data_IF_400692071299
#
_entry.id   IF_400692071299
#
_cell.length_a   1.000
_cell.length_b   1.000
_cell.length_c   1.000
_cell.angle_alpha   90.00
_cell.angle_beta   90.00
_cell.angle_gamma   90.00
#
_symmetry.space_group_name_H-M   'P 1'
#
loop_
_entity.id
_entity.type
_entity.pdbx_description
1 polymer ?
#
# COMPACT_ATOMS: atom_id res chain seq x y z
N UNK A 1 11.62 8.89 -5.43
CA UNK A 1 11.47 9.56 -4.02
C UNK A 1 12.05 9.33 -2.85
N UNK A 2 12.30 7.53 -2.94
CA UNK A 2 12.47 6.53 -1.98
C UNK A 2 14.29 6.79 -2.12
N UNK A 3 15.10 6.51 -1.53
CA UNK A 3 16.50 6.31 -1.45
C UNK A 3 17.02 7.65 -1.92
N UNK A 4 16.55 8.58 -2.64
CA UNK A 4 17.65 9.75 -3.19
C UNK A 4 17.02 11.14 -2.64
N UNK A 5 15.67 11.49 -2.32
CA UNK A 5 14.64 12.46 -2.60
C UNK A 5 15.22 13.44 -4.15
N UNK A 6 16.15 12.66 -4.83
CA UNK A 6 15.58 13.30 -6.34
C UNK A 6 14.26 12.76 -7.50
N UNK A 7 13.78 13.48 -8.42
CA UNK A 7 12.89 12.74 -8.98
C UNK A 7 13.71 11.50 -9.74
N UNK A 8 12.72 10.40 -9.99
CA UNK A 8 13.21 8.81 -10.74
C UNK A 8 14.29 9.28 -12.03
N UNK A 9 15.31 9.58 -12.11
CA UNK A 9 16.43 9.93 -12.48
C UNK A 9 17.41 11.34 -13.20
N UNK A 10 17.01 11.97 -11.94
CA UNK A 10 18.68 12.67 -11.88
C UNK A 10 19.42 12.65 -10.73
N UNK A 11 20.04 12.29 -10.86
CA UNK A 11 21.73 11.91 -9.67
C UNK A 11 22.37 12.71 -9.49
N UNK A 12 22.48 14.14 -10.36
CA UNK A 12 23.31 14.71 -10.47
C UNK A 12 23.64 15.35 -9.17
N UNK A 13 22.45 15.83 -8.08
CA UNK A 13 22.32 16.30 -6.55
C UNK A 13 22.16 15.42 -5.90
N UNK A 14 22.92 15.61 -4.70
CA UNK A 14 23.23 14.61 -3.29
C UNK A 14 22.38 15.57 -2.62
N UNK A 15 20.82 15.37 -2.21
CA UNK A 15 19.84 16.48 -1.50
C UNK A 15 20.35 15.50 -0.19
N UNK A 16 20.90 14.07 0.21
CA UNK A 16 20.89 13.76 1.24
C UNK A 16 22.06 13.05 1.73
N UNK A 17 22.82 12.64 2.61
CA UNK A 17 24.07 11.29 3.04
C UNK A 17 23.10 10.46 2.95
N UNK A 18 21.71 10.00 3.26
CA UNK A 18 21.42 8.27 2.86
C UNK A 18 20.40 8.92 2.92
N UNK A 19 19.52 7.43 2.13
CA UNK A 19 18.19 6.95 2.08
C UNK A 19 17.52 6.21 2.25
N UNK A 20 16.34 5.81 2.78
CA UNK A 20 15.33 4.97 3.65
C UNK A 20 14.65 4.18 2.60
N UNK A 21 13.60 3.54 1.94
CA UNK A 21 12.75 2.91 1.46
C UNK A 21 13.01 0.98 1.78
N UNK A 22 11.84 0.88 1.55
CA UNK A 22 11.30 -1.04 1.77
C UNK A 22 11.82 -1.81 1.06
N UNK A 23 11.52 -1.19 -0.44
CA UNK A 23 11.84 -1.50 -2.07
C UNK A 23 13.40 -1.31 -2.35
N UNK A 24 14.00 -2.61 -2.35
CA UNK A 24 15.06 -2.55 -2.73
C UNK A 24 15.59 -1.97 -4.14
N UNK A 25 16.74 -1.06 -4.17
CA UNK A 25 17.06 -0.53 -5.21
C UNK A 25 17.12 -1.03 -6.75
N UNK A 26 16.61 -0.77 -7.66
CA UNK A 26 16.99 -2.00 -9.01
C UNK A 26 18.25 -1.40 -9.40
N UNK A 27 18.61 -2.62 -10.10
CA UNK A 27 20.23 -3.03 -10.79
C UNK A 27 20.10 -1.12 -11.43
N UNK A 28 19.80 -0.84 -12.39
CA UNK A 28 19.36 0.33 -13.35
C UNK A 28 19.87 1.66 -12.26
N UNK A 29 18.82 1.42 -11.22
CA UNK A 29 18.67 2.93 -10.21
C UNK A 29 20.43 2.79 -9.59
N UNK A 30 20.69 1.70 -9.31
CA UNK A 30 21.85 1.74 -8.58
C UNK A 30 23.41 2.20 -10.12
N UNK A 31 23.21 1.36 -10.65
CA UNK A 31 24.00 1.60 -11.67
C UNK A 31 23.90 3.16 -12.49
N UNK A 32 22.94 3.82 -12.57
CA UNK A 32 22.55 5.51 -12.23
C UNK A 32 23.57 6.10 -11.46
N UNK A 33 23.14 6.17 -10.10
CA UNK A 33 24.15 6.78 -8.97
C UNK A 33 25.48 6.50 -9.17
N UNK A 34 26.07 5.01 -9.35
CA UNK A 34 27.44 4.43 -8.74
C UNK A 34 28.33 5.04 -9.97
N UNK A 35 27.79 4.53 -11.67
CA UNK A 35 28.46 4.88 -12.75
C UNK A 35 28.88 6.13 -13.22
N UNK A 36 27.41 6.73 -12.98
CA UNK A 36 26.99 7.95 -13.73
C UNK A 36 27.54 9.36 -12.46
N UNK A 37 27.57 9.36 -11.43
CA UNK A 37 28.23 9.87 -10.49
C UNK A 37 29.37 9.61 -9.55
N UNK A 38 30.37 8.59 -10.14
CA UNK A 38 31.07 8.13 -9.44
C UNK A 38 31.03 7.86 -7.87
N UNK A 39 30.12 7.91 -7.23
CA UNK A 39 29.86 8.00 -5.59
C UNK A 39 29.83 6.64 -5.38
N UNK A 40 30.71 6.03 -4.31
CA UNK A 40 30.20 4.51 -3.74
C UNK A 40 28.79 4.55 -2.97
N UNK A 41 27.91 3.63 -3.18
CA UNK A 41 26.60 3.77 -2.59
C UNK A 41 26.50 1.98 -2.02
N UNK A 42 26.27 1.91 -0.76
CA UNK A 42 26.17 0.58 0.23
C UNK A 42 24.50 0.05 0.55
N UNK A 43 23.77 -0.97 0.10
CA UNK A 43 22.59 -1.09 0.70
C UNK A 43 22.83 -2.10 2.22
N UNK A 44 22.56 -1.54 2.87
CA UNK A 44 22.17 -1.73 4.29
C UNK A 44 20.81 -2.55 4.96
N UNK A 45 20.45 -3.76 5.57
CA UNK A 45 19.04 -4.17 5.90
C UNK A 45 19.09 -3.62 7.13
N UNK A 46 18.80 -3.03 8.30
CA UNK A 46 18.62 -2.74 9.57
C UNK A 46 17.30 -2.95 10.16
N UNK A 47 16.13 -2.84 9.48
CA UNK A 47 15.74 -2.95 10.38
C UNK A 47 14.22 -4.37 9.10
N UNK A 48 13.49 -4.88 9.50
CA UNK A 48 11.90 -5.95 9.47
C UNK A 48 10.84 -5.35 10.01
N UNK A 49 10.14 -4.88 9.19
CA UNK A 49 8.72 -4.48 9.55
C UNK A 49 7.79 -5.06 8.60
N UNK A 50 6.39 -5.28 9.08
CA UNK A 50 5.51 -5.57 8.46
C UNK A 50 4.30 -4.38 8.23
N UNK A 51 3.37 -4.35 6.96
CA UNK A 51 2.97 -3.53 6.76
C UNK A 51 1.38 -4.15 7.18
N UNK A 52 0.67 -3.14 7.77
CA UNK A 52 -0.67 -3.64 8.61
C UNK A 52 -1.49 -2.43 7.60
N UNK A 53 -2.63 -3.30 7.43
CA UNK A 53 -3.89 -2.25 7.11
C UNK A 53 -4.62 -2.08 8.18
N UNK A 54 -5.24 -1.37 8.08
CA UNK A 54 -5.99 -0.57 9.12
C UNK A 54 -7.32 -0.18 8.88
N UNK A 55 -8.44 -0.34 9.65
CA UNK A 55 -9.78 -0.31 9.39
C UNK A 55 -10.62 0.65 10.31
N UNK A 56 -11.56 1.52 10.35
CA UNK A 56 -12.32 2.35 11.07
C UNK A 56 -13.61 1.44 11.46
N UNK A 57 -14.43 0.23 11.25
CA UNK A 57 -15.25 -0.48 11.69
C UNK A 57 -15.14 -0.03 13.11
N UNK A 58 -15.99 0.29 14.19
CA UNK A 58 -15.87 -0.16 15.72
C UNK A 58 -15.92 -1.58 16.09
N UNK A 59 -15.08 -1.84 17.45
CA UNK A 59 -15.04 -2.83 18.01
C UNK A 59 -15.84 -3.29 18.15
N UNK A 60 -17.14 -3.16 18.35
CA UNK A 60 -18.45 -3.49 18.57
C UNK A 60 -19.23 -4.44 17.93
N UNK A 61 -18.95 -3.33 16.72
CA UNK A 61 -19.65 -4.02 15.56
C UNK A 61 -18.87 -5.26 14.53
N UNK A 62 -17.22 -5.31 15.03
CA UNK A 62 -16.97 -6.77 15.00
C UNK A 62 -16.87 -8.03 15.22
N UNK A 63 -17.77 -7.52 17.08
CA UNK A 63 -17.99 -9.22 17.70
C UNK A 63 -16.39 -9.64 18.53
N UNK A 64 -15.82 -8.72 18.68
CA UNK A 64 -14.21 -8.75 19.49
C UNK A 64 -12.73 -9.49 19.23
N UNK A 65 -12.85 -10.29 17.89
CA UNK A 65 -11.68 -11.14 17.89
C UNK A 65 -10.92 -10.32 16.43
N UNK A 66 -11.17 -9.28 16.35
CA UNK A 66 -10.45 -8.03 14.78
C UNK A 66 -11.32 -8.64 13.86
N UNK A 67 -11.16 -7.63 12.62
CA UNK A 67 -11.55 -8.24 11.43
C UNK A 67 -10.68 -8.91 10.65
N UNK A 68 -11.36 -9.90 10.34
CA UNK A 68 -10.74 -11.15 9.02
C UNK A 68 -10.74 -10.76 7.74
N UNK A 69 -9.87 -10.55 6.88
CA UNK A 69 -10.25 -10.33 5.63
C UNK A 69 -8.62 -11.01 4.78
N UNK A 70 -9.42 -12.34 4.40
CA UNK A 70 -8.36 -13.22 3.28
C UNK A 70 -8.11 -12.16 2.33
N UNK A 71 -7.09 -12.83 1.59
CA UNK A 71 -6.00 -12.16 0.82
C UNK A 71 -7.14 -11.56 -0.64
N UNK A 72 -7.70 -11.92 -0.46
CA UNK A 72 -8.73 -11.97 -2.25
C UNK A 72 -10.31 -11.01 -1.86
N UNK A 73 -10.65 -10.88 -0.43
CA UNK A 73 -11.29 -10.08 -0.07
C UNK A 73 -10.60 -8.59 0.15
N UNK A 74 -9.43 -8.50 0.63
CA UNK A 74 -9.00 -7.66 0.22
C UNK A 74 -8.77 -6.78 -0.82
N UNK A 75 -8.13 -7.80 -1.86
CA UNK A 75 -7.79 -7.14 -3.31
C UNK A 75 -9.43 -6.76 -4.06
N UNK A 76 -10.52 -7.69 -3.06
CA UNK A 76 -11.84 -6.94 -4.12
C UNK A 76 -12.21 -5.35 -3.26
N UNK A 77 -11.76 -5.40 -2.45
CA UNK A 77 -12.27 -4.09 -1.45
C UNK A 77 -11.24 -3.00 -1.81
N UNK A 78 -9.99 -3.27 -2.02
CA UNK A 78 -8.59 -1.79 -2.60
C UNK A 78 -9.07 -1.93 -4.41
N UNK A 79 -9.77 -3.10 -5.25
CA UNK A 79 -9.92 -2.74 -6.79
C UNK A 79 -11.57 -2.11 -6.67
N UNK A 80 -12.38 -1.85 -5.93
CA UNK A 80 -13.77 -1.68 -5.68
C UNK A 80 -14.85 -2.55 -5.85
N UNK A 81 -14.63 -3.59 -5.83
CA UNK A 81 -15.77 -4.88 -5.97
C UNK A 81 -16.28 -4.98 -5.05
N UNK A 82 -16.03 -4.79 -3.85
CA UNK A 82 -16.76 -5.07 -2.50
C UNK A 82 -17.24 -3.28 -1.58
N UNK A 83 -17.80 -2.80 -1.91
CA UNK A 83 -18.14 -1.71 -1.19
C UNK A 83 -18.64 -1.36 -0.10
N UNK A 84 -19.29 -2.02 0.50
CA UNK A 84 -19.51 -2.45 1.90
C UNK A 84 -19.19 -3.04 3.02
N UNK A 85 -19.25 -3.26 4.07
CA UNK A 85 -19.00 -3.67 4.92
C UNK A 85 -19.55 -4.95 5.80
N UNK A 86 -21.02 -4.64 5.27
CA UNK A 86 -21.95 -5.71 5.30
C UNK A 86 -22.30 -6.92 4.22
N UNK A 87 -20.88 -6.71 3.50
CA UNK A 87 -21.21 -7.73 2.45
C UNK A 87 -20.80 -9.09 2.45
N UNK A 88 -21.49 -10.28 2.10
CA UNK A 88 -21.82 -11.10 2.25
C UNK A 88 -20.73 -12.31 2.63
N UNK A 89 -19.59 -12.22 1.68
CA UNK A 89 -18.54 -12.70 2.05
C UNK A 89 -17.56 -12.10 3.12
N UNK A 90 -17.34 -10.44 3.21
CA UNK A 90 -16.95 -10.13 4.68
C UNK A 90 -17.64 -11.35 5.95
N UNK A 91 -18.28 -11.24 6.12
CA UNK A 91 -19.31 -11.21 6.95
C UNK A 91 -19.08 -13.21 7.69
N UNK A 92 -19.40 -13.46 5.87
CA UNK A 92 -19.00 -15.39 5.91
C UNK A 92 -17.71 -15.55 6.88
N UNK A 93 -16.55 -14.54 6.73
CA UNK A 93 -14.84 -14.36 7.16
C UNK A 93 -15.33 -14.02 8.60
N UNK A 94 -16.18 -13.24 9.50
CA UNK A 94 -16.47 -12.90 10.79
C UNK A 94 -18.08 -13.18 11.21
N UNK A 95 -18.11 -14.27 11.43
CA UNK A 95 -18.85 -14.75 12.15
C UNK A 95 -19.34 -13.94 13.65
N UNK A 96 -20.36 -12.94 13.74
CA UNK A 96 -20.86 -12.64 14.68
C UNK A 96 -20.51 -11.09 14.95
N UNK A 97 -19.71 -10.52 13.12
CA UNK A 97 -19.89 -9.35 13.04
C UNK A 97 -21.21 -8.48 12.83
N UNK A 98 -21.62 -7.53 13.01
CA UNK A 98 -22.95 -6.83 13.15
C UNK A 98 -22.34 -5.31 12.95
N UNK A 99 -22.35 -4.82 11.69
CA UNK A 99 -22.37 -3.75 10.84
C UNK A 99 -23.78 -2.60 10.50
N UNK A 100 -23.90 -2.02 10.33
CA UNK A 100 -25.17 -1.10 9.99
C UNK A 100 -25.24 -1.57 7.94
N UNK A 101 -26.47 -1.93 7.56
CA UNK A 101 -26.76 -2.25 6.39
C UNK A 101 -26.39 -0.87 5.50
N UNK A 102 -25.39 -1.68 4.60
CA UNK A 102 -25.08 -0.53 3.37
C UNK A 102 -23.92 0.37 3.54
N UNK A 103 -23.59 0.09 5.14
CA UNK A 103 -22.16 0.81 5.51
C UNK A 103 -20.88 0.40 4.45
N UNK A 104 -20.60 2.29 3.81
CA UNK A 104 -19.57 2.43 2.69
C UNK A 104 -18.01 1.87 3.29
N UNK A 105 -17.43 1.29 2.29
CA UNK A 105 -16.07 1.15 2.21
C UNK A 105 -15.37 2.30 1.99
N UNK A 106 -14.51 2.77 2.56
CA UNK A 106 -13.90 3.71 1.80
C UNK A 106 -12.16 4.01 1.69
N UNK A 107 -11.83 3.60 0.53
CA UNK A 107 -10.03 2.92 0.11
C UNK A 107 -9.46 4.36 0.98
N UNK A 108 -8.64 4.47 1.98
CA UNK A 108 -7.21 5.54 1.83
C UNK A 108 -6.68 4.50 0.99
N UNK A 109 -5.39 5.36 0.54
CA UNK A 109 -4.58 5.09 -0.46
C UNK A 109 -3.75 6.01 -0.59
N UNK A 110 -2.06 5.83 -0.14
CA UNK A 110 -1.02 6.81 -0.82
C UNK A 110 -1.56 7.28 -2.24
N UNK A 111 -0.90 9.02 -2.21
CA UNK A 111 -1.30 9.94 -3.54
C UNK A 111 0.10 9.97 -4.26
N UNK A 112 1.36 9.91 -3.02
CA UNK A 112 2.16 10.20 -4.00
C UNK A 112 3.07 8.70 -4.13
N UNK A 113 4.16 8.44 -4.67
CA UNK A 113 4.99 7.16 -4.79
C UNK A 113 5.34 6.43 -3.36
N UNK A 114 5.21 5.59 -2.62
CA UNK A 114 5.41 4.89 -1.58
C UNK A 114 5.89 3.33 -1.32
N UNK A 115 6.93 3.06 -0.85
CA UNK A 115 6.91 1.59 -0.66
C UNK A 115 5.79 0.53 -0.03
N UNK A 116 4.97 1.29 0.70
CA UNK A 116 3.84 0.93 1.40
C UNK A 116 2.73 0.31 0.37
N UNK A 117 2.43 1.50 -0.54
CA UNK A 117 2.23 1.07 -1.88
C UNK A 117 2.35 0.12 -2.69
N UNK A 118 3.62 -0.20 -2.72
CA UNK A 118 4.57 -1.71 -3.60
C UNK A 118 4.01 -2.67 -2.92
N UNK A 119 4.45 -2.40 -1.60
CA UNK A 119 4.25 -3.83 -0.80
C UNK A 119 2.63 -4.58 -0.47
N UNK A 120 1.70 -3.55 -0.79
CA UNK A 120 0.33 -3.98 -0.48
C UNK A 120 0.40 -4.56 -2.08
N UNK A 121 0.24 -3.69 -3.51
CA UNK A 121 -0.73 -4.40 -4.35
C UNK A 121 0.46 -4.96 -5.11
N UNK A 122 1.80 -5.41 -4.69
CA UNK A 122 2.85 -6.56 -5.19
C UNK A 122 2.16 -7.91 -4.11
N UNK A 123 1.71 -7.90 -3.12
CA UNK A 123 0.91 -9.10 -2.29
C UNK A 123 -0.29 -9.03 -2.67
N UNK A 124 -1.30 -8.28 -3.27
CA UNK A 124 -2.49 -8.78 -3.54
C UNK A 124 -2.16 -9.26 -5.12
N UNK A 125 -1.42 -8.60 -5.77
CA UNK A 125 -1.18 -9.33 -7.11
C UNK A 125 -0.80 -10.86 -6.82
N UNK A 126 -0.14 -10.92 -6.49
CA UNK A 126 0.78 -12.20 -6.04
C UNK A 126 -0.55 -13.45 -5.35
N UNK A 127 -0.96 -13.01 -4.43
CA UNK A 127 -2.08 -13.95 -3.66
C UNK A 127 -3.72 -14.03 -4.61
N UNK A 128 -3.96 -12.76 -5.13
CA UNK A 128 -4.73 -12.30 -5.52
C UNK A 128 -5.07 -11.78 -7.11
N UNK A 129 -4.40 -13.02 -7.82
CA UNK A 129 -4.33 -11.97 -9.58
C UNK A 129 -5.38 -12.09 -10.09
N UNK A 130 -6.67 -13.36 -9.59
CA UNK A 130 -7.73 -13.52 -10.33
C UNK A 130 -9.06 -11.96 -9.64
N UNK A 131 -8.34 -11.43 -8.35
CA UNK A 131 -9.51 -10.30 -7.77
C UNK A 131 -8.67 -8.97 -8.22
N UNK A 132 -7.57 -9.08 -8.29
CA UNK A 132 -6.91 -7.47 -8.32
C UNK A 132 -6.24 -7.61 -9.74
N UNK A 133 -7.11 -6.23 -10.57
CA UNK A 133 -6.66 -5.83 -12.23
C UNK A 133 -5.58 -4.63 -12.13
N UNK A 134 -5.15 -3.95 -10.74
CA UNK A 134 -4.69 -2.71 -11.21
C UNK A 134 -2.82 -2.43 -11.25
N UNK A 135 -2.50 -4.00 -11.65
CA UNK A 135 -0.70 -4.18 -11.31
C UNK A 135 -0.51 -3.96 -10.00
N UNK A 136 1.15 -3.79 -9.87
CA UNK A 136 1.97 -3.38 -8.50
C UNK A 136 3.07 -2.47 -8.91
N UNK A 137 3.15 -1.60 -7.70
CA UNK A 137 4.49 -0.90 -7.97
C UNK A 137 4.51 0.08 -7.08
N UNK A 138 5.15 1.06 -6.61
CA UNK A 138 5.19 2.26 -5.51
C UNK A 138 4.06 3.44 -5.78
N UNK A 139 3.80 3.16 -7.09
CA UNK A 139 2.82 3.95 -7.86
C UNK A 139 1.85 3.56 -8.96
N UNK A 140 0.33 3.85 -8.76
CA UNK A 140 -0.76 2.65 -9.22
C UNK A 140 -2.03 3.68 -9.54
N UNK A 141 -2.76 3.86 -10.43
CA UNK A 141 -3.88 4.55 -10.76
C UNK A 141 -5.30 3.64 -10.10
N UNK A 142 -5.53 4.87 -8.98
CA UNK A 142 -6.63 4.10 -7.95
C UNK A 142 -7.44 4.75 -9.06
N UNK A 143 -8.49 4.43 -8.43
CA UNK A 143 -10.32 5.07 -8.98
C UNK A 143 -10.10 6.93 -8.78
N UNK A 144 -11.02 8.03 -9.71
CA UNK A 144 -11.29 9.67 -8.81
C UNK A 144 -12.40 8.90 -8.81
N UNK A 145 -13.02 8.01 -7.37
CA UNK A 145 -14.22 8.14 -6.78
C UNK A 145 -13.91 8.60 -5.61
N UNK A 146 -15.28 9.61 -4.81
CA UNK A 146 -15.25 9.76 -3.47
C UNK A 146 -15.03 8.33 -2.42
N UNK A 147 -15.13 7.34 -3.11
CA UNK A 147 -14.70 6.51 -2.10
C UNK A 147 -13.04 5.74 -1.85
N UNK A 148 -12.58 6.12 -2.72
CA UNK A 148 -11.26 6.31 -2.80
C UNK A 148 -10.48 7.75 -2.50
N UNK A 149 -9.99 7.74 -1.43
CA UNK A 149 -9.65 8.86 -0.51
C UNK A 149 -7.54 8.43 -0.74
N UNK A 150 -6.76 9.44 -1.32
CA UNK A 150 -6.11 9.83 -1.69
C UNK A 150 -5.33 10.84 -0.76
N UNK A 151 -4.38 10.13 0.34
CA UNK A 151 -3.65 10.93 1.40
C UNK A 151 -1.99 10.92 1.30
N UNK A 152 -1.69 11.70 1.71
CA UNK A 152 -0.05 12.72 1.30
C UNK A 152 0.46 12.16 2.84
N UNK A 153 1.57 11.66 2.58
CA UNK A 153 2.17 11.17 4.08
C UNK A 153 1.61 9.91 5.16
N UNK A 154 2.44 9.78 5.91
CA UNK A 154 1.65 8.93 7.17
C UNK A 154 0.17 9.76 8.08
N UNK A 155 0.39 11.11 8.12
CA UNK A 155 -0.15 11.85 8.94
C UNK A 155 -1.67 12.42 8.03
N UNK A 156 -1.43 12.06 6.92
CA UNK A 156 -2.25 12.34 5.81
C UNK A 156 -3.31 10.69 6.21
N UNK A 157 -2.79 9.52 6.42
CA UNK A 157 -3.80 8.34 6.42
C UNK A 157 -4.76 8.33 7.91
N UNK A 158 -6.12 8.78 7.96
CA UNK A 158 -6.38 8.76 9.47
C UNK A 158 -8.41 8.63 8.67
#
# INVERSE_FOLDING_TARGET
>A
KEFSQVSDGDFSSSLSDFGSGDIPMSASLYAGITTGTGRVMVHVPFCLGAIGIFHSVPADEIGGAGLKLSPCLLAKIFDGVITTWDHADIKADNPGMQVPAGQKIKVGHRMEGSSSTGGVTGYLEAKCSGSWTRGSGSSISWPSTSDFVGAQGSDGMK
#
